data_IF_583623812849
#
_entry.id   IF_583623812849
#
_cell.length_a   1.000
_cell.length_b   1.000
_cell.length_c   1.000
_cell.angle_alpha   90.00
_cell.angle_beta   90.00
_cell.angle_gamma   90.00
#
_symmetry.space_group_name_H-M   'P 1'
#
loop_
_entity.id
_entity.type
_entity.pdbx_description
1 polymer ?
#
# COMPACT_ATOMS: atom_id res chain seq x y z
N UNK A 1 2.58 -73.88 53.90
CA UNK A 1 1.83 -72.47 53.76
C UNK A 1 2.77 -71.58 53.21
N UNK A 2 2.34 -71.67 51.45
CA UNK A 2 3.23 -71.00 50.53
C UNK A 2 2.37 -69.70 50.51
N UNK A 3 2.34 -68.32 50.35
CA UNK A 3 1.94 -67.78 49.63
C UNK A 3 2.43 -66.67 48.71
N UNK A 4 1.46 -67.41 47.78
CA UNK A 4 1.60 -65.79 46.44
C UNK A 4 1.18 -65.02 46.69
N UNK A 5 2.34 -63.91 46.33
CA UNK A 5 2.62 -62.69 46.05
C UNK A 5 2.01 -61.99 44.80
N UNK A 6 0.64 -61.61 44.07
CA UNK A 6 0.52 -61.15 42.71
C UNK A 6 0.90 -59.71 42.37
N UNK A 7 1.62 -59.36 41.67
CA UNK A 7 2.04 -58.22 41.36
C UNK A 7 1.08 -58.04 40.20
N UNK A 8 0.32 -56.67 40.56
CA UNK A 8 -0.18 -55.59 39.60
C UNK A 8 0.36 -54.95 38.82
N UNK A 9 0.70 -54.97 37.61
CA UNK A 9 1.32 -54.22 36.69
C UNK A 9 0.40 -53.13 36.04
N UNK A 10 0.79 -51.69 36.77
CA UNK A 10 -0.01 -51.07 36.41
C UNK A 10 0.47 -50.02 34.77
N UNK A 11 -0.18 -50.76 33.87
CA UNK A 11 0.05 -49.64 32.58
C UNK A 11 -0.69 -48.58 32.36
N UNK A 12 0.64 -47.49 32.23
CA UNK A 12 0.08 -45.93 32.27
C UNK A 12 0.28 -45.80 30.70
N UNK A 13 -0.77 -45.53 30.17
CA UNK A 13 -1.32 -45.04 28.40
C UNK A 13 -1.14 -43.75 28.72
N UNK A 14 0.01 -43.57 28.47
CA UNK A 14 0.61 -41.40 27.77
C UNK A 14 -0.80 -41.38 26.84
N UNK A 15 -1.52 -40.78 26.63
CA UNK A 15 -1.82 -39.93 25.78
C UNK A 15 -1.36 -38.38 25.35
N UNK A 16 -1.07 -38.71 24.28
CA UNK A 16 0.22 -37.72 23.56
C UNK A 16 -1.34 -36.83 23.31
N UNK A 17 -1.13 -35.51 23.76
CA UNK A 17 -2.56 -34.88 22.93
C UNK A 17 -1.57 -33.93 21.85
N UNK A 18 -2.27 -34.49 20.28
CA UNK A 18 -1.67 -33.75 19.10
C UNK A 18 -2.54 -32.19 19.18
N UNK A 19 -1.77 -31.07 19.74
CA UNK A 19 -2.64 -29.88 19.42
C UNK A 19 -2.06 -29.44 17.78
N UNK A 20 -3.30 -29.72 17.27
CA UNK A 20 -3.09 -28.86 15.98
C UNK A 20 -3.10 -27.28 15.82
N UNK A 21 -2.38 -26.54 15.34
CA UNK A 21 -2.38 -25.08 15.36
C UNK A 21 -3.08 -25.05 14.27
N UNK A 22 -4.66 -25.00 14.21
CA UNK A 22 -5.10 -24.03 13.26
C UNK A 22 -4.63 -23.19 12.60
N UNK A 23 -4.05 -22.45 11.66
CA UNK A 23 -3.39 -21.44 10.61
C UNK A 23 -4.69 -20.60 10.82
N UNK A 24 -5.66 -19.84 11.41
CA UNK A 24 -6.61 -19.43 11.01
C UNK A 24 -6.35 -18.24 9.91
N UNK A 25 -6.64 -18.20 8.46
CA UNK A 25 -6.77 -17.72 7.73
C UNK A 25 -7.40 -16.35 8.16
N UNK A 26 -7.06 -15.31 8.70
CA UNK A 26 -7.26 -13.83 8.76
C UNK A 26 -7.94 -13.36 7.80
N UNK A 27 -9.45 -13.31 7.70
CA UNK A 27 -10.14 -12.78 6.69
C UNK A 27 -10.07 -11.55 7.02
N UNK A 28 -10.31 -10.39 5.73
CA UNK A 28 -10.16 -8.92 5.77
C UNK A 28 -11.47 -8.40 7.35
N UNK A 29 -10.85 -7.99 7.84
CA UNK A 29 -12.26 -7.20 8.84
C UNK A 29 -13.30 -6.27 8.10
N UNK A 30 -14.44 -6.54 7.98
CA UNK A 30 -15.44 -5.95 7.31
C UNK A 30 -15.64 -4.50 7.75
N UNK A 31 -15.35 -4.23 8.90
CA UNK A 31 -15.03 -3.08 9.55
C UNK A 31 -14.30 -1.93 9.37
N UNK A 32 -13.02 -2.46 8.70
CA UNK A 32 -11.57 -1.66 8.30
C UNK A 32 -12.15 -1.20 6.89
N UNK A 33 -12.75 -2.24 6.38
CA UNK A 33 -13.10 -1.69 4.85
C UNK A 33 -14.22 -1.05 4.62
N UNK A 34 -15.11 -1.02 5.64
CA UNK A 34 -16.21 0.18 5.40
C UNK A 34 -15.68 1.33 6.20
N UNK A 35 -14.38 1.52 7.22
CA UNK A 35 -13.57 2.45 7.71
C UNK A 35 -13.58 3.35 6.15
N UNK A 36 -12.56 2.38 5.32
CA UNK A 36 -11.69 3.24 4.74
C UNK A 36 -12.71 3.63 3.94
N UNK A 37 -13.93 2.81 2.94
CA UNK A 37 -14.40 3.44 2.47
C UNK A 37 -14.96 4.77 2.89
N UNK A 38 -15.58 5.12 4.12
CA UNK A 38 -15.95 6.02 4.56
C UNK A 38 -15.21 7.16 4.88
N UNK A 39 -13.90 7.07 5.16
CA UNK A 39 -12.94 7.90 5.24
C UNK A 39 -12.90 8.64 3.62
N UNK A 40 -12.16 7.72 2.78
CA UNK A 40 -11.68 8.26 1.43
C UNK A 40 -13.31 8.86 0.85
N UNK A 41 -14.31 8.67 1.02
CA UNK A 41 -15.34 8.84 0.18
C UNK A 41 -15.62 10.23 -0.24
N UNK A 42 -14.99 11.48 0.61
CA UNK A 42 -15.11 12.54 0.47
C UNK A 42 -14.20 13.00 -0.61
N UNK A 43 -13.13 12.25 -0.60
CA UNK A 43 -11.87 12.43 -2.19
C UNK A 43 -12.83 12.28 -3.42
N UNK A 44 -13.62 11.49 -3.50
CA UNK A 44 -14.54 12.04 -4.86
C UNK A 44 -14.56 13.50 -5.36
N UNK A 45 -14.05 14.38 -4.11
CA UNK A 45 -14.16 15.69 -4.76
C UNK A 45 -12.94 15.82 -4.20
N UNK A 46 -11.44 15.91 -5.92
CA UNK A 46 -10.41 15.93 -5.87
C UNK A 46 -9.70 17.51 -5.15
N UNK A 47 -10.57 18.65 -5.04
CA UNK A 47 -9.85 19.70 -4.29
C UNK A 47 -10.05 19.80 -2.78
N UNK A 48 -10.85 18.54 -2.46
CA UNK A 48 -11.43 17.86 -1.03
C UNK A 48 -9.79 17.22 -0.48
N UNK A 49 -9.70 16.46 -1.26
CA UNK A 49 -8.47 15.58 -1.16
C UNK A 49 -6.95 16.26 -1.51
N UNK A 50 -6.56 17.28 -2.13
CA UNK A 50 -5.11 18.70 -2.63
C UNK A 50 -5.68 19.25 -1.19
N UNK A 51 -7.00 19.76 -0.38
CA UNK A 51 -7.09 20.15 0.91
C UNK A 51 -6.77 19.88 1.89
N UNK A 52 -6.65 17.97 1.82
CA UNK A 52 -6.46 17.58 2.75
C UNK A 52 -4.78 17.14 2.92
N UNK A 53 -3.88 17.68 1.99
CA UNK A 53 -2.89 17.26 1.67
C UNK A 53 -2.09 16.55 0.73
N UNK A 54 -3.30 15.68 -0.03
CA UNK A 54 -2.56 15.09 -1.34
C UNK A 54 -2.60 15.62 -2.49
N UNK A 55 -1.47 15.30 -3.27
CA UNK A 55 -1.46 15.65 -4.82
C UNK A 55 -0.30 14.95 -5.31
N UNK A 56 -0.07 15.60 -6.22
CA UNK A 56 0.75 14.34 -7.79
C UNK A 56 2.23 14.94 -6.95
N UNK A 57 3.26 13.60 -7.44
CA UNK A 57 3.81 13.55 -7.06
C UNK A 57 4.98 14.74 -7.70
N UNK A 58 5.93 15.14 -7.84
CA UNK A 58 7.15 16.18 -8.96
C UNK A 58 7.14 15.29 -9.91
N UNK A 59 7.10 16.38 -11.22
CA UNK A 59 7.58 15.54 -12.46
C UNK A 59 8.80 15.56 -12.84
N UNK A 60 9.12 13.91 -12.80
CA UNK A 60 10.14 12.96 -13.31
C UNK A 60 10.03 11.71 -11.79
N UNK A 61 8.79 11.79 -10.96
CA UNK A 61 9.10 10.79 -10.20
C UNK A 61 8.20 9.75 -10.97
N UNK A 62 8.06 8.16 -10.95
CA UNK A 62 7.80 7.31 -11.37
C UNK A 62 6.20 7.52 -11.35
N UNK A 63 6.09 8.03 -10.01
CA UNK A 63 4.14 7.73 -10.06
C UNK A 63 3.98 9.22 -10.52
N UNK A 64 4.41 10.08 -10.95
CA UNK A 64 3.53 11.46 -11.32
C UNK A 64 2.84 11.10 -12.54
N UNK A 65 2.75 10.37 -13.48
CA UNK A 65 2.41 10.04 -14.78
C UNK A 65 0.87 9.07 -14.31
N UNK A 66 0.16 8.58 -15.27
CA UNK A 66 -0.90 7.50 -15.57
C UNK A 66 -0.28 6.24 -15.27
N UNK A 67 -0.72 5.50 -14.44
CA UNK A 67 0.43 4.12 -14.73
C UNK A 67 -0.73 3.33 -15.06
N UNK A 68 0.23 2.37 -16.18
CA UNK A 68 -0.38 1.14 -16.71
C UNK A 68 0.90 0.17 -17.43
N UNK A 69 0.65 -1.04 -17.41
CA UNK A 69 0.87 -2.22 -17.89
C UNK A 69 0.15 -3.13 -18.97
N UNK A 70 0.50 -4.33 -19.67
CA UNK A 70 0.42 -5.38 -19.91
C UNK A 70 -1.01 -5.95 -18.94
N UNK A 71 -0.79 -6.16 -17.88
CA UNK A 71 -1.67 -6.14 -16.75
C UNK A 71 -2.75 -5.61 -16.28
N UNK A 72 -3.07 -4.25 -16.90
CA UNK A 72 -3.91 -3.31 -16.42
C UNK A 72 -3.64 -1.40 -16.30
N UNK A 73 -4.52 -1.48 -15.88
CA UNK A 73 -3.85 0.59 -14.91
C UNK A 73 -4.16 0.46 -13.55
N UNK A 74 -3.36 1.46 -13.04
CA UNK A 74 -3.32 1.74 -11.86
C UNK A 74 -4.48 3.10 -11.60
N UNK A 75 -3.82 4.20 -12.24
CA UNK A 75 -4.32 5.77 -12.25
C UNK A 75 -3.31 6.73 -12.44
N UNK A 76 -3.65 7.64 -11.78
CA UNK A 76 -3.01 8.71 -10.95
C UNK A 76 -2.79 9.13 -9.72
N UNK A 77 -1.56 8.93 -8.99
CA UNK A 77 -1.34 8.61 -7.64
C UNK A 77 -1.63 9.83 -6.98
N UNK A 78 -2.92 10.16 -6.30
CA UNK A 78 -2.48 11.40 -5.24
C UNK A 78 -1.84 11.08 -3.77
N UNK A 79 -0.75 11.67 -3.39
CA UNK A 79 0.36 11.04 -2.35
C UNK A 79 0.42 12.07 -1.59
N UNK A 80 -0.27 11.84 -0.15
CA UNK A 80 0.28 12.40 0.76
C UNK A 80 1.36 12.32 1.92
N UNK A 81 2.18 13.03 1.33
CA UNK A 81 3.84 13.05 2.31
C UNK A 81 3.83 13.13 3.75
N UNK A 82 2.63 13.67 4.52
CA UNK A 82 2.79 13.72 5.60
C UNK A 82 2.46 12.30 6.18
N UNK A 83 1.78 11.28 5.62
CA UNK A 83 1.03 10.37 6.18
C UNK A 83 2.61 9.27 5.94
N UNK A 84 3.05 9.33 5.31
CA UNK A 84 4.71 8.61 4.64
C UNK A 84 5.34 8.05 5.63
N UNK A 85 4.76 7.67 6.94
CA UNK A 85 5.66 7.20 8.12
C UNK A 85 5.08 5.38 8.50
N UNK A 86 5.45 4.96 9.38
CA UNK A 86 5.37 3.59 10.10
C UNK A 86 4.12 3.05 9.85
N UNK A 87 3.22 4.14 9.91
CA UNK A 87 1.94 4.24 10.98
C UNK A 87 0.78 2.60 9.42
N UNK A 88 0.09 1.62 9.79
CA UNK A 88 -0.45 1.89 8.87
C UNK A 88 -2.36 1.81 9.32
N UNK A 89 -3.29 3.17 9.04
CA UNK A 89 -3.97 3.38 9.03
C UNK A 89 -5.29 2.69 8.14
N UNK A 90 -6.41 2.03 8.26
CA UNK A 90 -7.58 2.17 7.46
C UNK A 90 -8.03 3.10 6.75
N UNK A 91 -8.06 4.25 7.81
CA UNK A 91 -8.81 5.32 7.45
C UNK A 91 -7.25 6.69 7.05
N UNK A 92 -6.58 6.16 6.76
CA UNK A 92 -5.45 7.18 6.13
C UNK A 92 -4.59 6.65 5.13
N UNK A 93 -4.55 6.17 4.08
CA UNK A 93 -4.25 6.10 2.89
C UNK A 93 -3.12 6.77 2.54
N UNK A 94 -1.90 6.57 2.15
CA UNK A 94 -0.89 7.53 2.18
C UNK A 94 -1.19 8.19 0.38
N UNK A 95 -1.75 7.31 -0.25
CA UNK A 95 -2.03 7.35 -1.83
C UNK A 95 -3.78 7.24 -2.06
N UNK A 96 -3.99 8.26 -2.98
CA UNK A 96 -5.22 8.27 -3.85
C UNK A 96 -5.42 7.94 -4.92
N UNK A 97 -5.97 7.25 -5.47
CA UNK A 97 -5.28 6.29 -6.86
C UNK A 97 -7.01 7.02 -7.90
N UNK A 98 -6.49 7.90 -8.81
CA UNK A 98 -7.30 8.50 -9.72
C UNK A 98 -7.47 8.00 -10.73
N UNK A 99 -8.50 7.78 -11.78
CA UNK A 99 -8.85 7.63 -13.13
C UNK A 99 -9.07 8.73 -14.16
N UNK A 100 -8.73 8.71 -14.89
CA UNK A 100 -9.03 9.64 -15.76
C UNK A 100 -10.55 9.28 -16.78
N UNK A 101 -11.37 9.18 -17.17
CA UNK A 101 -12.53 9.29 -18.42
C UNK A 101 -12.06 9.75 -19.55
N UNK A 102 -12.83 9.31 -20.40
CA UNK A 102 -12.25 10.24 -21.64
C UNK A 102 -12.30 11.63 -22.31
N UNK A 103 -13.33 12.18 -20.96
CA UNK A 103 -13.29 13.54 -21.16
C UNK A 103 -12.11 14.31 -20.07
N UNK A 104 -11.43 13.28 -19.22
CA UNK A 104 -10.03 13.74 -18.48
C UNK A 104 -10.87 14.38 -17.37
N UNK A 105 -12.01 13.69 -16.28
CA UNK A 105 -12.35 14.07 -15.23
C UNK A 105 -11.81 12.43 -14.84
N UNK A 106 -11.60 13.24 -13.43
CA UNK A 106 -10.92 12.19 -12.69
C UNK A 106 -11.78 11.72 -11.55
N UNK A 107 -11.99 9.97 -11.80
CA UNK A 107 -12.68 9.67 -10.93
C UNK A 107 -11.85 8.91 -9.67
N UNK A 108 -12.16 9.12 -8.14
CA UNK A 108 -11.46 8.02 -7.25
C UNK A 108 -11.95 6.16 -7.66
N UNK A 109 -10.53 5.79 -7.45
CA UNK A 109 -11.28 4.04 -7.84
C UNK A 109 -10.46 3.50 -6.45
N UNK A 110 -9.56 3.53 -6.41
CA UNK A 110 -8.87 2.74 -5.32
C UNK A 110 -8.15 4.19 -4.08
N UNK A 111 -7.53 2.83 -2.99
CA UNK A 111 -6.75 3.95 -2.35
C UNK A 111 -5.54 2.97 -1.86
N UNK A 112 -4.15 3.30 -1.66
CA UNK A 112 -3.06 2.84 -1.39
C UNK A 112 -2.41 3.27 -0.21
N UNK A 113 -2.04 1.97 0.13
CA UNK A 113 -1.28 2.19 1.42
C UNK A 113 0.21 2.02 1.19
N UNK A 114 1.26 2.65 2.03
CA UNK A 114 2.44 2.44 1.79
C UNK A 114 3.58 2.97 2.78
N UNK A 115 4.16 1.94 3.23
CA UNK A 115 5.21 1.92 3.90
C UNK A 115 6.87 1.49 4.18
N UNK A 116 7.65 3.00 3.60
CA UNK A 116 9.08 2.16 2.65
C UNK A 116 9.94 1.51 3.70
N UNK A 117 10.69 0.75 3.46
CA UNK A 117 11.15 -0.68 3.87
C UNK A 117 12.29 -0.30 4.99
N UNK A 118 13.08 0.74 4.86
CA UNK A 118 14.01 1.25 5.42
C UNK A 118 13.49 1.46 6.54
N UNK A 119 12.59 2.40 7.08
CA UNK A 119 11.66 2.98 8.13
C UNK A 119 10.76 1.64 8.70
N UNK A 120 10.58 1.29 8.21
CA UNK A 120 10.11 -0.45 9.15
C UNK A 120 10.87 -1.22 9.20
N UNK A 121 11.63 -1.47 8.86
CA UNK A 121 13.11 -2.46 9.22
C UNK A 121 13.78 -1.86 10.32
N UNK A 122 13.84 -0.68 10.45
CA UNK A 122 14.28 0.68 11.47
C UNK A 122 13.57 -0.01 12.85
N UNK A 123 12.63 0.20 12.80
CA UNK A 123 11.55 0.10 13.84
C UNK A 123 10.84 -1.30 14.28
N UNK A 124 11.21 -2.16 13.57
CA UNK A 124 10.39 -3.92 14.09
C UNK A 124 11.80 -5.14 13.79
N UNK A 125 13.00 -4.50 13.20
CA UNK A 125 13.94 -4.77 13.06
C UNK A 125 14.32 -5.66 11.56
N UNK A 126 15.55 -5.23 11.16
CA UNK A 126 15.68 -5.76 9.59
C UNK A 126 14.97 -7.41 9.60
N UNK A 127 14.69 -7.76 8.36
CA UNK A 127 13.97 -8.60 7.79
C UNK A 127 12.76 -9.21 8.47
N UNK A 128 12.47 -7.88 9.08
CA UNK A 128 11.04 -8.28 9.65
C UNK A 128 9.80 -8.26 8.97
N UNK A 129 8.73 -9.08 9.16
CA UNK A 129 7.42 -8.77 7.94
C UNK A 129 6.92 -8.47 7.90
N UNK A 130 6.61 -8.06 6.39
CA UNK A 130 5.78 -6.79 5.97
C UNK A 130 4.78 -6.26 6.65
N UNK A 131 4.49 -4.92 6.46
CA UNK A 131 3.05 -4.40 7.47
C UNK A 131 2.06 -5.29 6.71
N UNK A 132 1.17 -5.37 8.03
CA UNK A 132 -0.47 -5.81 7.13
C UNK A 132 -1.66 -5.37 7.00
N UNK A 133 -2.75 -4.94 5.84
CA UNK A 133 -3.98 -4.74 6.75
C UNK A 133 -4.84 -5.31 6.05
N UNK A 134 -5.94 -5.43 6.10
CA UNK A 134 -7.63 -5.83 5.61
C UNK A 134 -7.27 -7.75 5.67
N UNK A 135 -6.64 -8.04 5.98
CA UNK A 135 -5.78 -9.83 6.32
C UNK A 135 -5.13 -9.65 5.02
N UNK A 136 -4.21 -9.06 4.36
CA UNK A 136 -3.24 -8.95 3.81
C UNK A 136 -1.66 -8.01 3.98
N UNK A 137 -1.14 -9.33 3.43
CA UNK A 137 0.40 -8.46 3.51
C UNK A 137 1.01 -7.65 2.53
N UNK A 138 1.71 -6.56 2.80
CA UNK A 138 1.67 -5.48 1.68
C UNK A 138 3.16 -6.24 0.70
N UNK A 139 2.80 -6.01 -0.47
CA UNK A 139 4.12 -6.64 -1.77
C UNK A 139 4.82 -5.58 -1.02
N UNK A 140 6.18 -6.26 -1.17
CA UNK A 140 7.60 -4.90 -1.39
C UNK A 140 7.68 -4.54 -2.98
N UNK A 141 7.95 -3.36 -3.11
CA UNK A 141 8.52 -2.64 -4.79
C UNK A 141 9.68 -2.45 -3.76
N UNK A 142 10.20 -3.34 -5.42
CA UNK A 142 11.79 -2.81 -5.54
C UNK A 142 12.18 -1.49 -5.55
N UNK A 143 13.63 -0.70 -5.59
CA UNK A 143 13.63 0.58 -5.55
C UNK A 143 13.86 0.48 -7.23
N UNK A 144 12.79 2.12 -7.62
CA UNK A 144 12.62 2.52 -8.79
C UNK A 144 13.40 4.28 -9.01
N UNK A 145 14.38 4.15 -9.95
CA UNK A 145 15.33 5.00 -11.07
C UNK A 145 13.85 6.29 -11.33
N UNK A 146 14.08 7.23 -10.62
CA UNK A 146 13.58 8.37 -11.72
C UNK A 146 13.77 8.38 -12.87
N UNK A 147 12.65 9.05 -13.76
CA UNK A 147 12.66 9.54 -15.45
C UNK A 147 14.13 9.95 -15.71
N UNK A 148 14.62 9.62 -16.49
CA UNK A 148 15.50 10.73 -17.09
C UNK A 148 17.02 10.01 -16.48
N UNK A 149 17.20 9.75 -15.59
CA UNK A 149 18.46 9.33 -15.02
C UNK A 149 18.85 10.40 -13.57
N UNK A 150 17.64 10.82 -13.47
CA UNK A 150 17.57 12.07 -12.26
C UNK A 150 16.92 11.39 -10.96
N UNK A 151 18.56 11.18 -10.09
CA UNK A 151 18.92 10.43 -8.87
C UNK A 151 18.18 10.85 -8.00
N UNK A 152 17.45 12.06 -7.62
CA UNK A 152 16.83 13.17 -6.70
C UNK A 152 15.51 12.67 -6.80
N UNK A 153 14.54 11.90 -7.35
CA UNK A 153 13.63 11.54 -7.82
C UNK A 153 13.24 9.69 -7.63
N UNK A 154 14.49 8.77 -7.38
CA UNK A 154 14.95 7.68 -7.31
C UNK A 154 14.01 7.47 -5.84
N UNK A 155 13.09 6.12 -5.98
CA UNK A 155 11.96 6.09 -5.16
C UNK A 155 12.68 4.71 -4.27
N UNK A 156 13.16 4.70 -2.91
CA UNK A 156 13.32 3.69 -2.06
C UNK A 156 12.69 2.34 -2.36
N UNK A 157 13.12 1.40 -1.71
CA UNK A 157 11.97 0.08 -1.41
C UNK A 157 10.95 0.39 -0.23
N UNK A 158 9.49 0.38 -0.71
CA UNK A 158 8.49 0.25 -0.04
C UNK A 158 7.63 -0.58 -0.31
N UNK A 159 6.85 -1.33 0.90
CA UNK A 159 5.77 -2.12 0.82
C UNK A 159 4.43 -1.15 0.64
N UNK A 160 3.39 -2.30 -0.12
CA UNK A 160 2.45 -1.59 -0.95
C UNK A 160 1.39 -2.32 -0.33
N UNK A 161 0.02 -1.33 -0.30
CA UNK A 161 -1.18 -2.58 -0.65
C UNK A 161 -2.68 -1.68 -1.03
N UNK A 162 -2.36 -1.89 -2.76
CA UNK A 162 -3.73 -1.58 -3.22
C UNK A 162 -4.93 -2.15 -2.73
N UNK A 163 -6.06 -1.00 -2.65
CA UNK A 163 -7.51 -1.61 -2.27
C UNK A 163 -8.56 -0.50 -3.27
N UNK A 164 -9.03 -1.60 -4.69
CA UNK A 164 -10.27 -0.81 -5.23
C UNK A 164 -11.40 -0.97 -4.39
N UNK A 165 -11.26 0.25 -3.59
CA UNK A 165 -12.89 0.34 -2.87
C UNK A 165 -14.06 1.04 -4.13
N UNK A 166 -13.52 1.73 -5.08
CA UNK A 166 -14.67 2.85 -5.14
C UNK A 166 -14.82 2.02 -7.13
N UNK A 167 -14.22 1.44 -7.67
CA UNK A 167 -14.05 0.56 -9.11
C UNK A 167 -14.00 -0.75 -8.89
N UNK A 168 -14.40 -1.66 -9.28
CA UNK A 168 -14.76 -3.07 -9.26
C UNK A 168 -13.24 -3.80 -10.28
N UNK A 169 -12.13 -4.22 -9.48
CA UNK A 169 -11.19 -4.87 -10.23
C UNK A 169 -11.37 -6.38 -10.48
N UNK A 170 -11.44 -6.88 -11.77
CA UNK A 170 -11.34 -8.53 -12.21
C UNK A 170 -10.44 -9.25 -11.20
N UNK A 171 -9.61 -8.25 -11.85
CA UNK A 171 -8.14 -9.46 -11.13
C UNK A 171 -8.02 -9.26 -9.42
N UNK A 172 -9.19 -9.06 -8.54
CA UNK A 172 -9.59 -8.98 -7.32
C UNK A 172 -9.56 -7.59 -6.79
N UNK A 173 -9.79 -7.58 -5.83
CA UNK A 173 -9.95 -6.31 -5.47
C UNK A 173 -8.79 -5.59 -4.93
N UNK A 174 -7.46 -6.47 -4.24
CA UNK A 174 -6.19 -5.70 -3.47
C UNK A 174 -5.18 -6.23 -4.53
N UNK A 175 -5.46 -6.62 -6.14
CA UNK A 175 -4.61 -6.34 -7.02
C UNK A 175 -4.14 -5.26 -7.73
N UNK A 176 -2.95 -4.82 -7.77
CA UNK A 176 -2.49 -3.59 -8.10
C UNK A 176 -3.19 -2.80 -9.55
N UNK A 177 -3.47 -4.13 -10.53
CA UNK A 177 -3.57 -4.33 -11.64
C UNK A 177 -4.98 -4.07 -12.06
N UNK A 178 -5.49 -2.99 -12.64
CA UNK A 178 -6.86 -3.09 -13.02
C UNK A 178 -6.99 -3.16 -14.39
N UNK A 179 -7.32 -4.45 -14.89
CA UNK A 179 -7.70 -4.31 -16.45
C UNK A 179 -9.24 -3.59 -17.14
N UNK A 180 -9.78 -3.35 -15.96
CA UNK A 180 -10.94 -2.46 -16.57
C UNK A 180 -10.96 -1.18 -16.34
N UNK A 181 -9.88 -0.62 -16.51
CA UNK A 181 -9.32 1.06 -15.79
C UNK A 181 -8.53 1.00 -17.18
N UNK A 182 -8.38 1.92 -17.66
CA UNK A 182 -7.25 2.40 -18.84
C UNK A 182 -6.58 4.20 -18.39
N UNK A 183 -5.31 4.45 -18.81
CA UNK A 183 -5.11 6.44 -19.08
C UNK A 183 -5.41 6.58 -20.30
N UNK A 184 -6.62 6.27 -21.55
CA UNK A 184 -7.10 6.40 -22.79
C UNK A 184 -6.96 8.48 -22.32
N UNK A 185 -8.05 8.93 -21.10
CA UNK A 185 -7.82 10.06 -21.25
C UNK A 185 -7.12 10.73 -20.32
N UNK A 186 -5.59 10.50 -20.24
CA UNK A 186 -4.49 11.13 -19.45
C UNK A 186 -4.43 12.36 -20.17
N UNK A 187 -4.24 12.39 -21.26
CA UNK A 187 -4.09 13.62 -21.91
C UNK A 187 -5.09 15.03 -21.59
N UNK A 188 -6.04 14.63 -21.73
CA UNK A 188 -7.45 15.20 -21.43
C UNK A 188 -7.51 15.61 -20.42
N UNK A 189 -7.30 14.95 -18.98
CA UNK A 189 -6.73 15.42 -17.89
C UNK A 189 -6.05 16.20 -17.31
N UNK A 190 -4.74 15.87 -18.03
CA UNK A 190 -3.65 17.06 -17.97
C UNK A 190 -3.55 18.50 -18.84
N UNK A 191 -5.01 18.44 -19.53
CA UNK A 191 -5.04 19.49 -20.24
C UNK A 191 -6.28 20.41 -18.86
N UNK A 192 -7.11 19.67 -18.12
CA UNK A 192 -8.11 19.84 -17.11
C UNK A 192 -7.86 20.19 -15.31
N UNK A 193 -6.50 19.50 -15.09
CA UNK A 193 -5.69 19.15 -14.12
C UNK A 193 -4.11 20.20 -14.66
N UNK A 194 -4.21 21.24 -14.63
CA UNK A 194 -2.57 22.07 -14.44
C UNK A 194 -1.37 21.17 -13.83
N UNK A 195 -1.83 20.82 -12.03
CA UNK A 195 -1.16 19.93 -11.63
C UNK A 195 -0.86 18.25 -12.06
N UNK A 196 -1.32 18.10 -13.19
CA UNK A 196 -0.54 17.04 -14.04
C UNK A 196 0.61 17.53 -14.89
N UNK A 197 0.86 18.26 -15.41
CA UNK A 197 1.90 19.16 -15.99
C UNK A 197 2.80 19.49 -14.99
N UNK A 198 3.14 19.99 -13.83
CA UNK A 198 3.54 21.04 -12.57
C UNK A 198 4.16 20.13 -11.77
N UNK A 199 5.14 21.02 -11.78
CA UNK A 199 6.43 20.13 -10.22
C UNK A 199 5.53 20.81 -9.30
N UNK A 200 4.84 19.82 -8.09
CA UNK A 200 4.17 20.09 -6.98
C UNK A 200 5.42 20.25 -6.01
N UNK A 201 5.66 21.24 -5.68
CA UNK A 201 6.75 21.87 -4.87
C UNK A 201 6.80 21.91 -3.74
N UNK A 202 5.78 21.55 -2.38
CA UNK A 202 5.83 21.42 -1.07
C UNK A 202 5.97 19.75 -1.43
N UNK A 203 5.64 18.90 -2.02
CA UNK A 203 5.61 17.11 -2.28
C UNK A 203 7.58 17.06 -2.94
N UNK A 204 7.64 17.94 -3.77
CA UNK A 204 9.37 18.21 -4.15
C UNK A 204 10.19 18.10 -2.54
N UNK A 205 9.84 19.17 -1.56
CA UNK A 205 10.67 19.19 -0.17
C UNK A 205 10.83 18.37 0.30
N UNK A 206 9.22 17.49 0.37
CA UNK A 206 8.98 16.68 1.60
C UNK A 206 9.81 15.15 0.65
N UNK A 207 9.81 14.95 -0.58
CA UNK A 207 10.83 13.87 -1.12
C UNK A 207 12.05 13.59 -0.84
N UNK A 208 12.92 15.18 -1.25
CA UNK A 208 14.63 15.97 -0.76
C UNK A 208 14.30 15.56 0.61
N UNK A 209 13.18 15.71 1.51
CA UNK A 209 13.75 15.28 3.02
C UNK A 209 14.19 13.83 3.32
N UNK A 210 13.42 13.08 2.93
CA UNK A 210 13.65 11.79 2.61
C UNK A 210 15.09 11.17 2.02
N UNK A 211 15.16 11.46 0.87
CA UNK A 211 16.34 11.55 0.30
C UNK A 211 17.79 12.24 0.85
N UNK A 212 17.91 12.96 2.02
CA UNK A 212 18.78 13.55 2.95
C UNK A 212 19.05 12.49 3.68
N UNK A 213 17.94 12.36 4.11
CA UNK A 213 17.71 11.69 5.71
C UNK A 213 19.09 10.03 5.53
N UNK A 214 18.33 9.63 4.30
CA UNK A 214 19.52 8.60 4.22
C UNK A 214 20.86 8.50 3.73
N UNK A 215 21.20 9.98 3.54
CA UNK A 215 22.58 10.11 3.20
C UNK A 215 23.46 10.63 4.17
N UNK A 216 22.65 10.86 5.40
CA UNK A 216 23.79 11.19 6.68
C UNK A 216 23.86 10.18 7.84
N UNK A 217 23.52 8.93 7.55
CA UNK A 217 23.90 7.76 8.08
C UNK A 217 24.65 7.21 7.80
N UNK A 218 25.53 7.20 6.57
CA UNK A 218 26.38 6.38 5.56
C UNK A 218 27.98 7.02 6.08
N UNK A 219 28.14 8.18 6.20
CA UNK A 219 29.29 8.91 6.72
C UNK A 219 29.63 9.19 8.51
#
# INVERSE_FOLDING_TARGET
MRRSKTWLAATCMAMAALTTVAVGTVAAQPSDLNAARAATARFHDISVAENAGYGLPPAGVPLHECITNPLGTMGFHWINGNLLDTTVDPTQPEALVYQPDANGNLHLGAAEYVVFQGPWEAEHGVGAPPPSLFGHDFALVPPAPGHNGNTIFDIPPFYQLHVWLWNSNPSGMFSPWNPSVSCDGAAAAAAKYPQIGTINAKLAAAVGRFACHVRTRDS
#
